data_IF_643821679303
#
_entry.id   IF_643821679303
#
_cell.length_a   1.000
_cell.length_b   1.000
_cell.length_c   1.000
_cell.angle_alpha   90.00
_cell.angle_beta   90.00
_cell.angle_gamma   90.00
#
_symmetry.space_group_name_H-M   'P 1'
#
loop_
_entity.id
_entity.type
_entity.pdbx_description
1 polymer ?
#
# COMPACT_ATOMS: atom_id res chain seq x y z
N UNK A 1 -25.11 29.94 25.38
CA UNK A 1 -25.52 29.67 24.46
C UNK A 1 -26.22 28.94 23.92
N UNK A 2 -27.18 29.20 22.71
CA UNK A 2 -28.20 27.72 22.19
C UNK A 2 -26.96 27.29 21.89
N UNK A 3 -26.97 25.55 21.63
CA UNK A 3 -26.90 24.40 21.34
C UNK A 3 -27.31 24.17 19.75
N UNK A 4 -26.39 24.18 18.40
CA UNK A 4 -27.17 24.09 17.10
C UNK A 4 -28.31 22.87 16.66
N UNK A 5 -28.27 21.67 17.83
CA UNK A 5 -29.47 20.66 17.73
C UNK A 5 -30.78 21.11 18.35
N UNK A 6 -30.51 22.49 19.16
CA UNK A 6 -31.54 23.13 19.91
C UNK A 6 -31.90 24.07 18.98
N UNK A 7 -31.04 25.26 18.25
CA UNK A 7 -31.74 26.26 17.14
C UNK A 7 -32.24 25.04 15.98
N UNK A 8 -32.02 24.21 15.77
CA UNK A 8 -32.25 23.66 14.65
C UNK A 8 -34.06 23.09 14.88
N UNK A 9 -34.03 22.34 16.19
CA UNK A 9 -35.27 21.87 17.10
C UNK A 9 -36.27 23.44 17.02
N UNK A 10 -36.08 24.45 17.85
CA UNK A 10 -36.84 25.86 17.85
C UNK A 10 -37.11 26.43 16.91
N UNK A 11 -36.43 26.77 15.96
CA UNK A 11 -36.91 26.84 14.53
C UNK A 11 -37.89 26.03 13.47
N UNK A 12 -37.75 24.86 13.91
CA UNK A 12 -38.46 23.62 12.95
C UNK A 12 -40.19 24.14 13.47
N UNK A 13 -40.17 23.99 15.44
CA UNK A 13 -41.60 23.63 15.65
C UNK A 13 -42.14 25.59 15.61
N UNK A 14 -41.00 26.69 15.57
CA UNK A 14 -41.73 27.94 15.38
C UNK A 14 -42.40 27.98 14.46
N UNK A 15 -41.24 27.10 13.12
CA UNK A 15 -42.10 27.30 11.73
C UNK A 15 -43.67 26.13 11.38
N UNK A 16 -43.88 25.02 12.33
CA UNK A 16 -45.02 24.14 13.05
C UNK A 16 -44.34 23.53 11.75
N UNK A 17 -43.59 22.99 11.74
CA UNK A 17 -43.01 21.76 10.56
C UNK A 17 -42.86 20.40 10.91
N UNK A 18 -43.39 19.67 10.21
CA UNK A 18 -43.62 18.29 10.66
C UNK A 18 -42.71 17.59 10.30
N UNK A 19 -41.22 16.87 11.11
CA UNK A 19 -39.96 16.16 10.96
C UNK A 19 -39.82 15.40 10.10
N UNK A 20 -41.58 14.50 9.67
CA UNK A 20 -41.50 13.77 8.84
C UNK A 20 -41.88 13.89 7.59
N UNK A 21 -42.16 14.95 7.37
CA UNK A 21 -42.42 15.43 5.94
C UNK A 21 -41.17 16.02 5.51
N UNK A 22 -40.24 17.06 6.41
CA UNK A 22 -39.59 17.46 6.13
C UNK A 22 -37.99 16.71 5.28
N UNK A 23 -38.20 15.49 6.36
CA UNK A 23 -37.57 14.11 6.04
C UNK A 23 -37.93 13.37 4.56
N UNK A 24 -38.98 13.45 4.60
CA UNK A 24 -39.13 13.13 3.02
C UNK A 24 -38.62 14.00 1.52
N UNK A 25 -38.76 15.70 2.33
CA UNK A 25 -38.74 16.58 1.08
C UNK A 25 -37.11 16.78 0.56
N UNK A 26 -36.08 16.42 2.08
CA UNK A 26 -34.64 16.88 1.86
C UNK A 26 -34.42 15.12 1.37
N UNK A 27 -34.90 13.92 1.53
CA UNK A 27 -34.45 12.64 1.25
C UNK A 27 -33.43 12.34 2.31
N UNK A 28 -33.76 12.39 3.49
CA UNK A 28 -32.68 12.14 4.48
C UNK A 28 -33.85 11.48 5.47
N UNK A 29 -33.44 10.55 6.24
CA UNK A 29 -34.18 9.50 7.20
C UNK A 29 -34.65 10.43 8.52
N UNK A 30 -35.78 10.49 9.46
CA UNK A 30 -36.38 11.05 9.77
C UNK A 30 -35.16 10.87 11.43
N UNK A 31 -34.64 9.59 11.40
CA UNK A 31 -34.16 9.46 12.52
C UNK A 31 -32.43 9.94 12.63
N UNK A 32 -32.28 10.68 11.16
CA UNK A 32 -31.05 11.50 11.24
C UNK A 32 -30.87 13.10 11.41
N UNK A 33 -32.35 13.60 10.92
CA UNK A 33 -32.77 14.60 11.53
C UNK A 33 -33.30 14.74 13.01
N UNK A 34 -33.76 13.68 13.46
CA UNK A 34 -33.56 13.61 15.35
C UNK A 34 -31.93 13.75 15.58
N UNK A 35 -31.30 12.83 15.02
CA UNK A 35 -29.75 12.89 15.46
C UNK A 35 -29.38 13.93 15.67
N UNK A 36 -29.92 14.91 14.73
CA UNK A 36 -28.93 16.46 14.55
C UNK A 36 -29.75 17.58 15.52
N UNK A 37 -30.99 17.69 15.97
CA UNK A 37 -31.37 17.99 16.99
C UNK A 37 -31.19 17.81 18.13
N UNK A 38 -31.22 16.51 18.47
CA UNK A 38 -30.36 15.93 20.05
C UNK A 38 -29.35 15.91 19.99
N UNK A 39 -28.42 15.99 18.97
CA UNK A 39 -27.01 16.42 18.37
C UNK A 39 -26.24 14.80 19.26
N UNK A 40 -26.70 13.80 18.73
CA UNK A 40 -26.25 12.85 19.03
C UNK A 40 -25.41 12.08 17.50
N UNK A 41 -23.90 12.31 17.64
CA UNK A 41 -23.46 11.85 16.38
C UNK A 41 -23.29 10.27 16.13
N UNK A 42 -23.50 9.78 17.25
CA UNK A 42 -23.44 7.76 17.10
C UNK A 42 -25.11 7.45 16.28
N UNK A 43 -25.66 8.40 15.72
CA UNK A 43 -26.67 7.66 14.76
C UNK A 43 -26.20 7.81 13.06
N UNK A 44 -25.25 8.50 13.08
CA UNK A 44 -24.95 8.57 11.84
C UNK A 44 -23.62 7.65 10.95
N UNK A 45 -23.92 7.23 10.09
CA UNK A 45 -22.40 6.12 9.45
C UNK A 45 -21.35 7.07 9.40
N UNK A 46 -20.90 8.37 9.49
CA UNK A 46 -19.93 9.00 9.42
C UNK A 46 -20.11 10.11 9.62
N UNK A 47 -19.08 11.40 10.14
CA UNK A 47 -19.14 12.50 9.91
C UNK A 47 -19.33 13.73 9.17
N UNK A 48 -18.72 12.94 7.68
CA UNK A 48 -19.59 13.53 6.71
C UNK A 48 -20.72 13.28 5.98
N UNK A 49 -21.26 12.44 6.66
CA UNK A 49 -22.53 12.74 6.10
C UNK A 49 -23.68 13.15 7.18
N UNK A 50 -22.81 13.29 8.67
CA UNK A 50 -23.75 14.28 9.41
C UNK A 50 -23.33 16.25 9.22
N UNK A 51 -22.29 16.61 8.80
CA UNK A 51 -21.87 17.58 7.87
C UNK A 51 -22.55 17.70 7.07
N UNK A 52 -23.29 16.68 6.06
CA UNK A 52 -24.24 16.84 4.83
C UNK A 52 -25.33 17.40 5.35
N UNK A 53 -26.11 16.68 6.28
CA UNK A 53 -27.51 16.60 6.46
C UNK A 53 -27.63 17.49 7.62
N UNK A 54 -26.79 18.06 8.26
CA UNK A 54 -26.59 19.52 8.74
C UNK A 54 -26.77 20.60 7.73
N UNK A 55 -25.88 20.43 6.28
CA UNK A 55 -26.35 21.40 5.99
C UNK A 55 -27.40 21.73 5.03
N UNK A 56 -28.18 20.42 4.83
CA UNK A 56 -29.42 19.84 3.47
C UNK A 56 -30.59 20.81 5.00
N UNK A 57 -30.14 20.10 6.31
CA UNK A 57 -31.40 20.56 6.96
C UNK A 57 -31.52 21.93 7.88
N UNK A 58 -30.17 22.43 7.63
CA UNK A 58 -30.18 24.06 7.90
C UNK A 58 -30.43 25.27 7.08
N UNK A 59 -30.20 24.98 5.44
CA UNK A 59 -30.96 25.39 3.89
C UNK A 59 -32.36 25.11 4.15
N UNK A 60 -32.55 24.05 4.16
CA UNK A 60 -34.38 23.74 4.71
C UNK A 60 -35.22 24.42 5.22
N UNK A 61 -34.41 24.99 6.47
CA UNK A 61 -35.34 25.80 7.60
C UNK A 61 -34.94 27.34 7.28
N UNK A 62 -34.10 27.71 6.33
CA UNK A 62 -33.45 28.87 6.01
C UNK A 62 -33.13 29.46 7.04
N UNK A 63 -31.76 28.79 7.96
CA UNK A 63 -30.93 29.08 9.17
C UNK A 63 -29.15 29.15 8.23
N UNK A 64 -28.82 30.12 8.83
CA UNK A 64 -27.26 30.38 8.44
C UNK A 64 -26.36 28.97 8.33
N UNK A 65 -26.06 28.23 7.35
CA UNK A 65 -25.30 26.88 7.34
C UNK A 65 -24.13 27.43 7.88
N UNK A 66 -23.44 28.20 7.29
CA UNK A 66 -22.04 28.39 7.99
C UNK A 66 -22.14 28.37 9.59
N UNK A 67 -22.85 29.61 10.24
CA UNK A 67 -23.25 29.24 11.17
C UNK A 67 -23.58 27.93 12.29
N UNK A 68 -24.10 27.53 11.20
CA UNK A 68 -24.39 25.54 12.27
C UNK A 68 -23.18 25.00 12.29
N UNK A 69 -22.49 24.88 11.13
CA UNK A 69 -21.37 24.69 11.08
C UNK A 69 -20.32 24.67 11.84
N UNK A 70 -20.53 25.75 12.06
CA UNK A 70 -19.16 26.67 12.82
C UNK A 70 -19.70 26.24 14.35
N UNK A 71 -20.78 26.00 14.74
CA UNK A 71 -21.12 25.77 16.26
C UNK A 71 -21.30 24.18 16.54
N UNK A 72 -21.40 23.38 15.63
CA UNK A 72 -21.29 21.87 15.35
C UNK A 72 -19.14 21.80 15.73
N UNK A 73 -18.68 22.51 15.28
CA UNK A 73 -16.87 22.55 14.58
C UNK A 73 -16.69 23.03 16.45
N UNK A 74 -17.13 23.98 17.19
CA UNK A 74 -16.47 24.40 18.06
C UNK A 74 -17.07 23.43 19.42
N UNK A 75 -18.45 22.67 19.16
CA UNK A 75 -18.85 21.76 20.04
C UNK A 75 -17.72 20.71 19.90
N UNK A 76 -17.34 19.96 18.83
CA UNK A 76 -16.51 19.04 18.61
C UNK A 76 -14.98 19.36 19.34
N UNK A 77 -14.28 20.53 19.20
CA UNK A 77 -13.45 21.12 19.75
C UNK A 77 -13.23 20.71 21.25
N UNK A 78 -14.37 21.50 21.79
CA UNK A 78 -14.28 20.64 23.37
C UNK A 78 -14.58 19.81 24.12
N UNK A 79 -15.35 18.68 22.69
CA UNK A 79 -15.09 17.19 23.20
C UNK A 79 -14.18 16.68 23.04
N UNK A 80 -12.99 17.05 22.13
CA UNK A 80 -11.95 16.49 22.12
C UNK A 80 -10.83 16.13 23.28
N UNK A 81 -10.93 14.82 23.58
CA UNK A 81 -9.52 14.80 24.72
C UNK A 81 -8.16 15.32 24.26
N UNK A 82 -7.71 16.36 24.84
CA UNK A 82 -6.33 17.00 24.58
C UNK A 82 -5.18 15.58 24.41
N UNK A 83 -4.50 15.76 23.19
CA UNK A 83 -3.45 14.69 22.48
C UNK A 83 -2.40 14.67 24.01
N UNK A 84 -2.11 13.20 24.35
CA UNK A 84 -1.23 13.01 25.29
C UNK A 84 -0.13 13.38 25.09
N UNK A 85 0.33 13.66 23.83
CA UNK A 85 1.55 14.08 23.31
C UNK A 85 2.07 15.51 23.42
N UNK A 86 1.59 16.25 24.17
CA UNK A 86 2.17 17.40 24.43
C UNK A 86 2.77 17.97 25.74
N UNK A 87 2.69 17.05 26.62
CA UNK A 87 3.20 17.01 27.82
C UNK A 87 4.78 17.02 27.40
N UNK A 88 5.71 18.06 27.08
CA UNK A 88 6.69 18.43 27.08
C UNK A 88 7.69 18.18 27.86
N UNK A 89 7.83 16.61 28.47
CA UNK A 89 8.88 16.38 29.82
C UNK A 89 10.47 17.01 29.26
N UNK A 90 9.93 18.03 30.14
CA UNK A 90 11.41 18.76 30.52
C UNK A 90 12.67 18.25 30.76
N UNK A 91 13.36 17.75 30.24
CA UNK A 91 14.36 17.05 30.54
C UNK A 91 15.52 17.73 30.91
N UNK A 92 16.03 16.87 32.27
CA UNK A 92 16.93 17.63 33.58
C UNK A 92 18.21 18.21 32.80
N UNK A 93 18.70 19.45 33.00
CA UNK A 93 20.12 19.49 32.39
C UNK A 93 21.22 18.94 32.75
N UNK A 94 21.04 18.11 34.11
CA UNK A 94 22.33 17.19 34.28
C UNK A 94 22.64 16.08 33.50
N UNK A 95 21.81 15.36 32.64
CA UNK A 95 22.10 14.21 30.89
C UNK A 95 22.71 14.82 30.48
N UNK A 96 22.81 15.86 29.92
CA UNK A 96 24.24 16.24 29.00
C UNK A 96 25.37 15.73 29.29
N UNK A 97 26.40 16.87 30.55
CA UNK A 97 27.42 16.23 31.11
C UNK A 97 27.85 14.59 31.40
N UNK A 98 26.48 14.19 31.70
CA UNK A 98 26.67 13.00 31.69
C UNK A 98 26.68 11.76 30.68
N UNK A 99 26.79 12.65 29.37
CA UNK A 99 26.55 11.31 28.24
C UNK A 99 27.71 11.97 27.46
N UNK A 100 28.29 13.07 27.67
CA UNK A 100 29.61 13.99 27.07
C UNK A 100 30.94 13.42 27.64
N UNK A 101 30.81 13.41 28.87
CA UNK A 101 32.14 13.42 29.46
C UNK A 101 32.60 11.03 29.17
N UNK A 102 31.62 10.27 29.17
CA UNK A 102 32.58 8.73 28.82
C UNK A 102 32.54 9.00 27.12
N UNK A 103 31.82 9.46 26.18
CA UNK A 103 32.21 9.64 24.35
C UNK A 103 33.49 10.37 24.79
N UNK A 104 33.73 11.32 25.43
CA UNK A 104 35.14 11.74 25.40
C UNK A 104 36.10 11.31 25.67
N UNK A 105 35.50 10.83 26.29
CA UNK A 105 37.03 9.47 27.09
C UNK A 105 36.89 8.22 26.53
N UNK A 106 35.79 8.22 25.95
CA UNK A 106 36.25 6.86 24.62
C UNK A 106 37.12 7.04 23.74
N UNK A 107 37.16 8.50 23.27
CA UNK A 107 37.55 9.14 21.55
C UNK A 107 38.85 9.29 22.43
N UNK A 108 39.58 9.64 23.54
CA UNK A 108 40.98 9.94 24.20
C UNK A 108 41.42 8.56 24.14
N UNK A 109 40.93 7.20 24.83
CA UNK A 109 41.76 6.19 24.58
C UNK A 109 41.77 5.86 23.21
N UNK A 110 40.84 5.63 22.59
CA UNK A 110 40.50 4.94 21.05
C UNK A 110 42.10 6.11 20.52
N UNK A 111 42.26 6.93 20.84
CA UNK A 111 43.23 8.10 20.17
C UNK A 111 44.98 7.67 20.92
N UNK A 112 45.16 7.20 22.07
CA UNK A 112 45.75 7.20 22.74
C UNK A 112 46.19 5.52 22.52
N UNK A 113 45.69 4.51 22.07
CA UNK A 113 45.61 3.13 21.59
C UNK A 113 46.43 3.01 20.13
N UNK A 114 45.31 3.77 19.23
CA UNK A 114 45.96 4.43 17.81
C UNK A 114 47.60 4.65 17.92
N UNK A 115 47.49 5.45 18.70
CA UNK A 115 49.28 6.21 18.97
C UNK A 115 50.36 4.97 19.34
N UNK A 116 49.75 3.83 20.23
CA UNK A 116 50.58 2.93 20.39
C UNK A 116 50.82 2.21 19.71
N UNK A 117 49.99 1.61 19.14
CA UNK A 117 50.24 0.91 17.86
C UNK A 117 50.86 0.81 16.76
N UNK A 118 50.65 2.42 16.25
CA UNK A 118 51.67 2.48 15.37
C UNK A 118 53.19 2.88 16.05
N UNK A 119 53.31 2.90 17.34
CA UNK A 119 54.24 2.92 17.96
C UNK A 119 55.12 1.44 17.89
N UNK A 120 54.74 0.40 17.46
CA UNK A 120 54.61 -0.83 17.52
C UNK A 120 54.85 -1.37 16.30
N UNK A 121 55.76 -1.31 15.04
CA UNK A 121 55.88 -1.86 14.03
C UNK A 121 57.47 -1.67 13.22
N UNK A 122 58.17 -2.61 13.90
CA UNK A 122 59.21 -2.65 12.86
C UNK A 122 59.77 -4.49 13.00
N UNK A 123 60.29 -5.09 12.29
CA UNK A 123 60.42 -6.50 11.98
C UNK A 123 59.13 -7.23 10.69
N UNK A 124 59.76 -7.35 9.49
CA UNK A 124 58.86 -8.43 9.08
C UNK A 124 59.12 -9.98 9.45
N UNK A 125 58.16 -10.46 8.78
CA UNK A 125 58.39 -11.63 8.25
C UNK A 125 57.33 -12.27 7.14
N UNK A 126 57.66 -13.02 6.53
CA UNK A 126 57.41 -13.36 5.54
C UNK A 126 56.15 -15.00 5.64
N UNK A 127 55.11 -14.99 5.32
CA UNK A 127 54.81 -16.25 5.39
C UNK A 127 53.20 -16.23 4.77
N UNK A 128 53.48 -17.09 3.80
CA UNK A 128 52.41 -17.14 2.76
C UNK A 128 51.38 -19.39 3.83
N UNK A 129 50.10 -19.27 3.37
CA UNK A 129 49.75 -20.64 3.47
C UNK A 129 48.34 -20.82 4.14
N UNK A 130 47.11 -20.51 2.98
CA UNK A 130 46.04 -21.51 2.80
C UNK A 130 44.97 -21.77 3.87
N UNK A 131 43.82 -21.33 3.78
CA UNK A 131 42.61 -21.59 4.02
C UNK A 131 42.27 -22.19 4.90
N UNK A 132 41.50 -22.16 5.95
CA UNK A 132 39.74 -23.26 6.03
C UNK A 132 38.65 -22.11 6.58
N UNK A 133 37.51 -22.61 6.17
CA UNK A 133 36.15 -21.87 5.84
C UNK A 133 35.78 -21.40 7.60
N UNK A 134 35.07 -20.18 7.24
CA UNK A 134 33.55 -20.21 7.53
C UNK A 134 32.65 -19.09 7.15
N UNK A 135 32.58 -18.54 5.97
CA UNK A 135 31.49 -17.97 5.65
C UNK A 135 30.45 -18.23 6.58
N UNK A 136 30.64 -17.63 7.85
CA UNK A 136 29.14 -17.77 8.56
C UNK A 136 28.13 -16.54 7.85
N UNK A 137 27.77 -17.37 6.89
CA UNK A 137 26.07 -15.86 6.98
C UNK A 137 25.25 -15.81 7.90
N UNK A 138 25.36 -14.41 8.45
CA UNK A 138 25.00 -14.01 9.41
C UNK A 138 23.01 -13.90 9.50
N UNK A 139 22.74 -14.73 10.76
CA UNK A 139 21.41 -15.07 10.33
C UNK A 139 21.27 -13.64 11.31
N UNK A 140 19.69 -12.97 10.86
CA UNK A 140 18.92 -12.10 11.30
C UNK A 140 17.75 -11.97 12.36
N UNK A 141 17.59 -12.30 12.96
CA UNK A 141 16.01 -12.43 13.73
C UNK A 141 14.90 -10.96 13.33
N UNK A 142 13.91 -11.01 12.22
CA UNK A 142 13.16 -9.52 12.24
C UNK A 142 12.03 -10.17 13.16
N UNK A 143 12.44 -8.90 14.04
CA UNK A 143 11.32 -8.83 15.06
C UNK A 143 9.97 -7.53 14.36
N UNK A 144 9.12 -7.25 14.76
CA UNK A 144 8.14 -6.10 14.88
C UNK A 144 8.74 -4.30 14.99
N UNK A 145 10.26 -4.23 15.31
CA UNK A 145 11.14 -3.54 15.24
C UNK A 145 11.84 -3.24 14.15
N UNK A 146 11.74 -1.59 13.71
CA UNK A 146 12.83 -1.13 12.83
C UNK A 146 14.18 -2.57 12.93
N UNK A 147 14.59 -3.08 11.47
CA UNK A 147 15.90 -3.51 11.55
C UNK A 147 16.63 -2.44 10.89
N UNK A 148 17.78 -2.08 11.27
CA UNK A 148 18.78 -0.88 9.83
C UNK A 148 20.32 -1.28 10.90
N UNK A 149 20.63 -2.07 9.48
CA UNK A 149 22.23 -3.16 9.45
C UNK A 149 22.55 -3.05 8.02
N UNK A 150 24.34 -2.71 8.04
CA UNK A 150 24.62 -3.61 6.53
C UNK A 150 24.79 -5.10 6.61
N UNK A 151 24.44 -5.30 5.59
CA UNK A 151 24.18 -6.58 5.29
C UNK A 151 25.03 -7.27 3.99
N UNK A 152 25.33 -8.94 4.26
CA UNK A 152 26.21 -8.97 2.92
C UNK A 152 25.46 -10.52 2.58
N UNK A 153 26.19 -10.73 1.16
CA UNK A 153 25.49 -11.73 0.30
C UNK A 153 25.91 -13.27 1.46
N UNK A 154 24.59 -13.99 1.02
CA UNK A 154 24.14 -14.81 2.02
C UNK A 154 24.05 -14.98 3.25
N UNK A 155 23.95 -13.80 3.76
CA UNK A 155 22.99 -13.49 4.96
C UNK A 155 21.60 -13.83 5.04
N UNK A 156 21.12 -14.19 6.10
CA UNK A 156 19.70 -14.75 6.04
C UNK A 156 19.02 -14.02 7.42
N UNK A 157 17.58 -13.90 6.64
CA UNK A 157 16.64 -13.22 7.73
C UNK A 157 15.62 -13.81 8.29
N UNK A 158 15.38 -14.37 9.59
CA UNK A 158 14.54 -14.96 10.31
C UNK A 158 13.09 -14.03 10.34
N UNK A 159 12.26 -14.32 9.57
CA UNK A 159 10.90 -13.79 9.72
C UNK A 159 9.99 -15.23 10.96
N UNK A 160 9.38 -14.76 12.18
CA UNK A 160 8.63 -15.44 13.11
C UNK A 160 7.45 -15.17 12.03
N UNK A 161 7.06 -16.84 11.96
CA UNK A 161 5.54 -16.37 11.61
C UNK A 161 4.76 -17.32 12.74
N UNK A 162 3.11 -17.48 12.67
CA UNK A 162 2.42 -18.59 13.32
C UNK A 162 2.67 -19.83 12.77
N UNK A 163 3.28 -20.26 11.78
CA UNK A 163 2.70 -21.39 11.12
C UNK A 163 4.64 -22.02 11.03
N UNK A 164 5.39 -21.14 11.24
CA UNK A 164 6.90 -21.18 11.43
C UNK A 164 7.96 -19.66 11.01
N UNK A 165 9.13 -20.69 11.00
CA UNK A 165 10.07 -19.38 10.42
C UNK A 165 10.14 -19.09 8.90
N UNK A 166 9.67 -18.50 8.47
CA UNK A 166 10.93 -18.00 6.71
C UNK A 166 11.94 -17.85 7.00
N UNK A 167 13.17 -18.31 5.95
CA UNK A 167 13.98 -17.69 5.87
C UNK A 167 13.84 -17.26 4.48
N UNK A 168 14.43 -15.45 4.93
CA UNK A 168 14.89 -15.25 3.64
C UNK A 168 16.36 -15.14 3.09
N UNK A 169 17.04 -15.15 2.10
CA UNK A 169 18.64 -15.21 1.84
C UNK A 169 19.14 -13.96 1.17
N UNK A 170 20.04 -12.99 1.49
CA UNK A 170 20.45 -12.20 0.33
C UNK A 170 21.20 -12.68 -0.43
N UNK A 171 20.46 -12.54 -1.94
CA UNK A 171 21.31 -12.68 -3.18
C UNK A 171 22.18 -11.80 -3.98
N UNK A 172 21.70 -10.86 -4.08
CA UNK A 172 22.35 -9.57 -4.65
C UNK A 172 22.83 -8.44 -3.71
N UNK A 173 23.83 -7.93 -3.83
CA UNK A 173 24.61 -6.60 -2.84
C UNK A 173 25.13 -5.87 -3.81
N UNK A 174 25.34 -5.72 -4.96
CA UNK A 174 25.45 -5.17 -6.15
C UNK A 174 24.97 -4.24 -7.15
N UNK A 175 25.18 -3.10 -7.06
CA UNK A 175 24.35 -2.23 -7.98
C UNK A 175 22.80 -1.87 -7.52
N UNK A 176 22.20 -3.35 -7.25
CA UNK A 176 20.62 -3.69 -6.84
C UNK A 176 20.53 -4.90 -5.41
N UNK A 177 19.82 -4.67 -4.47
CA UNK A 177 19.56 -5.47 -3.53
C UNK A 177 18.33 -6.43 -4.04
N UNK A 178 18.86 -7.30 -4.19
CA UNK A 178 18.18 -8.91 -4.42
C UNK A 178 17.90 -9.77 -2.91
N UNK A 179 17.01 -10.47 -2.42
CA UNK A 179 16.74 -11.08 -1.69
C UNK A 179 15.77 -12.15 -2.35
N UNK A 180 16.00 -13.70 -1.69
CA UNK A 180 14.97 -14.78 -2.06
C UNK A 180 14.53 -15.29 -0.75
N UNK A 181 13.29 -15.07 -1.10
CA UNK A 181 11.57 -15.33 -0.42
C UNK A 181 11.10 -16.46 -1.25
N UNK A 182 10.29 -17.30 -0.21
CA UNK A 182 9.51 -18.52 -1.09
C UNK A 182 8.59 -18.14 -2.22
N UNK A 183 8.24 -17.18 -2.54
CA UNK A 183 7.50 -15.87 -3.11
C UNK A 183 8.26 -15.83 -4.32
N UNK A 184 9.36 -16.28 -4.46
CA UNK A 184 10.45 -15.55 -5.34
C UNK A 184 12.02 -14.57 -5.10
N UNK A 185 12.72 -14.01 -5.97
CA UNK A 185 13.32 -13.09 -5.80
C UNK A 185 12.94 -11.88 -5.99
N UNK A 186 12.85 -11.25 -5.07
CA UNK A 186 12.39 -9.66 -4.72
C UNK A 186 13.85 -9.04 -5.01
N UNK A 187 13.70 -7.47 -5.90
CA UNK A 187 14.86 -6.74 -5.98
C UNK A 187 14.48 -5.55 -5.92
N UNK A 188 15.11 -4.58 -5.01
CA UNK A 188 14.76 -2.87 -4.98
C UNK A 188 15.93 -2.06 -5.22
N UNK A 189 16.17 -1.33 -5.58
CA UNK A 189 17.05 -0.17 -5.91
C UNK A 189 17.64 0.95 -4.88
N UNK A 190 18.64 1.40 -4.64
CA UNK A 190 19.36 2.66 -4.00
C UNK A 190 17.91 3.84 -3.55
N UNK A 191 17.82 3.75 -2.58
CA UNK A 191 16.86 5.08 -2.06
C UNK A 191 15.49 4.81 -2.76
N UNK A 192 15.22 3.36 -2.81
CA UNK A 192 13.59 2.81 -2.94
C UNK A 192 13.14 2.14 -1.41
N UNK A 193 11.98 2.90 -1.33
CA UNK A 193 11.14 2.08 -0.52
C UNK A 193 9.83 1.09 -1.46
N UNK A 194 10.10 -0.20 -1.09
CA UNK A 194 9.64 -1.47 -1.34
C UNK A 194 9.27 -2.52 -0.53
N UNK A 195 7.37 -2.63 -0.70
CA UNK A 195 6.77 -3.69 -0.06
C UNK A 195 6.54 -5.21 -0.64
N UNK A 196 7.21 -5.50 0.50
CA UNK A 196 7.26 -7.29 0.22
C UNK A 196 6.26 -7.93 1.00
N UNK A 197 6.02 -8.82 -0.36
CA UNK A 197 4.82 -10.28 0.40
C UNK A 197 5.87 -11.38 0.51
N UNK A 198 5.59 -11.86 1.46
CA UNK A 198 6.91 -13.22 2.03
C UNK A 198 6.10 -14.28 1.68
N UNK A 199 4.33 -14.20 2.24
CA UNK A 199 3.95 -15.21 2.43
C UNK A 199 2.86 -16.03 1.51
N UNK A 200 2.17 -14.93 0.38
CA UNK A 200 2.09 -14.96 -0.73
C UNK A 200 0.35 -14.62 -0.94
N UNK A 201 -0.08 -13.92 0.23
CA UNK A 201 -1.42 -13.67 0.68
C UNK A 201 -1.73 -12.27 -0.26
N UNK A 202 -1.05 -11.88 -1.32
CA UNK A 202 -1.12 -10.78 -1.32
C UNK A 202 -1.04 -9.21 -0.47
N UNK A 203 -0.69 -9.11 1.03
CA UNK A 203 -0.12 -8.50 1.78
C UNK A 203 0.77 -8.01 1.90
N UNK A 204 1.48 -6.94 1.94
CA UNK A 204 2.73 -6.77 2.15
C UNK A 204 3.56 -6.94 3.64
N UNK A 205 4.69 -8.07 3.95
CA UNK A 205 4.73 -8.55 5.43
C UNK A 205 6.11 -7.42 6.16
N UNK A 206 6.89 -6.90 4.58
CA UNK A 206 7.76 -6.24 4.90
C UNK A 206 7.81 -4.89 4.26
N UNK A 207 8.42 -3.80 4.60
CA UNK A 207 8.86 -2.62 4.12
C UNK A 207 10.55 -3.10 4.15
N UNK A 208 11.06 -2.81 2.62
CA UNK A 208 12.37 -2.54 2.65
C UNK A 208 12.62 -1.09 2.09
N UNK A 209 13.80 -0.94 2.76
CA UNK A 209 14.48 0.65 2.03
C UNK A 209 15.58 0.25 2.24
N UNK A 210 16.45 0.83 0.70
CA UNK A 210 18.16 0.79 0.53
C UNK A 210 18.27 1.57 1.02
N UNK A 211 19.44 2.18 2.25
CA UNK A 211 19.97 3.64 2.15
C UNK A 211 21.55 3.34 2.11
N UNK A 212 22.21 2.55 1.33
CA UNK A 212 23.11 2.73 0.63
C UNK A 212 23.96 1.02 0.40
N UNK A 213 24.11 1.21 -1.28
CA UNK A 213 24.94 -0.21 -2.22
C UNK A 213 25.53 0.23 -2.87
N UNK A 214 26.88 -0.61 -3.28
CA UNK A 214 27.88 -0.08 -4.00
C UNK A 214 27.74 -0.67 -5.55
N UNK A 215 27.92 0.29 -6.08
CA UNK A 215 27.97 -0.25 -7.84
C UNK A 215 29.42 -0.98 -8.72
N UNK A 216 30.18 -0.95 -7.59
CA UNK A 216 31.39 -1.63 -8.04
C UNK A 216 32.28 -2.44 -7.13
N UNK A 217 31.76 -3.20 -6.27
CA UNK A 217 32.01 -3.92 -4.92
C UNK A 217 31.08 -4.83 -4.63
N UNK A 218 30.57 -5.95 -4.67
CA UNK A 218 29.49 -6.90 -3.91
C UNK A 218 30.15 -6.84 -2.41
N UNK A 219 31.01 -6.77 -2.51
CA UNK A 219 31.43 -7.34 -0.79
C UNK A 219 31.57 -6.24 0.05
N UNK A 220 31.28 -4.59 -0.44
CA UNK A 220 30.92 -3.89 0.51
C UNK A 220 29.71 -3.88 1.04
N UNK A 221 28.56 -4.75 0.58
CA UNK A 221 27.35 -5.04 1.41
C UNK A 221 26.35 -3.99 0.88
N UNK A 222 25.07 -4.13 1.63
CA UNK A 222 24.26 -2.97 1.70
C UNK A 222 23.52 -2.93 2.77
N UNK A 223 23.36 -1.29 2.75
CA UNK A 223 22.87 -1.12 4.40
C UNK A 223 21.40 -1.33 3.51
N UNK A 224 20.77 -1.19 4.89
CA UNK A 224 18.91 -1.63 4.70
C UNK A 224 18.15 -1.06 5.75
N UNK A 225 16.87 -0.66 5.81
CA UNK A 225 16.34 -0.75 6.84
C UNK A 225 15.01 -1.40 6.62
N UNK A 226 14.65 -2.46 7.45
CA UNK A 226 13.90 -3.38 6.88
C UNK A 226 12.54 -3.08 7.83
N UNK A 227 11.25 -3.21 8.05
CA UNK A 227 10.59 -3.30 9.27
C UNK A 227 9.01 -4.03 8.34
N UNK A 228 8.41 -5.14 9.76
CA UNK A 228 8.02 -5.89 9.63
C UNK A 228 6.28 -4.96 9.79
N UNK A 229 5.20 -5.32 8.96
CA UNK A 229 3.95 -4.07 9.26
C UNK A 229 3.10 -5.09 10.13
N UNK A 230 2.99 -4.63 11.16
CA UNK A 230 1.90 -5.21 12.16
C UNK A 230 0.95 -5.87 12.36
N UNK A 231 0.90 -7.34 11.76
CA UNK A 231 -0.77 -7.94 11.54
C UNK A 231 -0.59 -9.53 10.50
N UNK A 232 0.98 -10.19 11.08
CA UNK A 232 0.52 -11.34 10.55
C UNK A 232 -0.82 -11.81 11.22
N UNK A 233 -2.10 -12.00 10.75
CA UNK A 233 -3.25 -12.21 11.06
C UNK A 233 -3.24 -13.27 9.99
N UNK A 234 -3.50 -14.49 10.44
CA UNK A 234 -3.85 -15.34 9.75
C UNK A 234 -5.31 -15.54 9.53
N UNK A 235 -5.55 -15.25 8.70
CA UNK A 235 -7.20 -15.79 8.38
C UNK A 235 -7.26 -17.18 8.41
N UNK A 236 -8.28 -17.95 9.06
CA UNK A 236 -8.45 -19.69 8.91
C UNK A 236 -8.46 -19.46 7.56
N UNK A 237 -7.81 -20.83 6.69
CA UNK A 237 -7.88 -21.27 5.93
C UNK A 237 -9.07 -21.44 5.18
N UNK A 238 -9.39 -20.34 4.57
CA UNK A 238 -10.63 -20.38 3.14
C UNK A 238 -9.22 -21.34 2.27
N UNK A 239 -9.56 -22.44 1.82
CA UNK A 239 -9.01 -23.40 0.51
C UNK A 239 -9.50 -22.09 -0.23
N UNK A 240 -8.88 -20.92 -0.17
CA UNK A 240 -8.66 -19.89 -1.91
C UNK A 240 -7.92 -21.12 -2.96
N UNK A 241 -8.78 -21.70 -3.78
CA UNK A 241 -8.57 -22.36 -4.94
C UNK A 241 -7.37 -21.18 -5.10
N UNK A 242 -6.35 -21.64 -5.46
CA UNK A 242 -5.61 -21.34 -6.35
C UNK A 242 -6.39 -22.01 -7.80
N UNK A 243 -7.02 -20.78 -8.51
CA UNK A 243 -7.20 -20.91 -9.46
C UNK A 243 -6.48 -21.49 -10.27
N UNK A 244 -6.06 -22.56 -11.06
CA UNK A 244 -5.05 -23.20 -11.76
C UNK A 244 -5.89 -22.04 -13.00
N UNK A 245 -4.49 -21.77 -13.55
CA UNK A 245 -4.41 -20.89 -15.14
C UNK A 245 -5.21 -21.33 -16.60
N UNK A 246 -6.42 -21.16 -16.55
CA UNK A 246 -7.22 -22.33 -17.60
C UNK A 246 -6.74 -22.76 -18.47
N UNK A 247 -6.41 -24.06 -18.99
CA UNK A 247 -5.63 -24.46 -19.70
C UNK A 247 -6.87 -23.78 -20.89
N UNK A 248 -6.62 -23.62 -22.07
CA UNK A 248 -6.88 -23.81 -23.39
C UNK A 248 -8.16 -23.92 -23.92
N UNK A 249 -8.30 -25.57 -23.25
CA UNK A 249 -9.12 -26.08 -23.81
C UNK A 249 -10.27 -26.31 -23.05
N UNK A 250 -10.46 -25.83 -21.63
CA UNK A 250 -11.59 -25.22 -20.70
C UNK A 250 -12.68 -24.16 -21.11
N UNK A 251 -11.53 -23.27 -22.08
CA UNK A 251 -12.02 -21.93 -22.74
C UNK A 251 -12.65 -21.97 -23.82
N UNK A 252 -13.96 -22.67 -23.96
CA UNK A 252 -14.87 -22.46 -25.12
C UNK A 252 -15.96 -21.17 -25.33
N UNK A 253 -14.95 -20.13 -25.27
CA UNK A 253 -15.52 -18.72 -25.81
C UNK A 253 -15.75 -18.77 -27.40
N UNK A 254 -17.15 -18.99 -27.11
CA UNK A 254 -17.65 -18.25 -28.56
C UNK A 254 -16.79 -16.74 -29.46
N UNK A 255 -16.40 -16.01 -28.26
CA UNK A 255 -16.16 -14.47 -28.67
C UNK A 255 -14.27 -14.29 -29.24
N UNK A 256 -14.50 -13.30 -30.04
CA UNK A 256 -12.62 -13.20 -30.82
C UNK A 256 -12.00 -12.70 -29.74
N UNK A 257 -10.42 -13.36 -29.48
CA UNK A 257 -9.50 -13.10 -28.76
C UNK A 257 -8.18 -13.26 -29.37
N UNK A 258 -7.69 -11.84 -29.20
CA UNK A 258 -6.49 -11.28 -29.17
C UNK A 258 -5.63 -11.41 -28.47
N UNK A 259 -4.42 -12.35 -29.12
CA UNK A 259 -2.69 -12.71 -28.43
C UNK A 259 -2.20 -11.54 -28.42
N UNK A 260 -1.86 -10.87 -27.14
CA UNK A 260 -0.70 -9.75 -27.18
C UNK A 260 0.49 -10.54 -26.83
N UNK A 261 1.08 -11.41 -25.56
CA UNK A 261 2.06 -11.85 -25.41
C UNK A 261 2.15 -13.32 -25.18
N UNK A 262 3.52 -14.43 -25.93
CA UNK A 262 3.35 -15.17 -25.61
C UNK A 262 4.87 -15.58 -24.50
N UNK A 263 4.38 -16.66 -23.41
CA UNK A 263 5.65 -16.49 -22.57
C UNK A 263 5.43 -18.30 -21.87
N UNK A 264 7.29 -18.24 -21.59
CA UNK A 264 6.84 -19.75 -20.36
C UNK A 264 6.85 -19.17 -19.09
N UNK A 265 5.97 -18.19 -18.68
CA UNK A 265 5.24 -18.28 -17.53
C UNK A 265 4.47 -17.37 -17.69
N UNK A 266 3.75 -17.20 -16.74
CA UNK A 266 2.23 -16.52 -16.52
C UNK A 266 3.09 -15.20 -15.19
N UNK A 267 3.16 -13.73 -15.21
CA UNK A 267 3.82 -12.99 -14.41
C UNK A 267 2.78 -11.72 -14.78
N UNK A 268 2.85 -11.13 -13.05
CA UNK A 268 1.73 -9.80 -13.09
C UNK A 268 2.24 -8.67 -13.90
N UNK A 269 1.31 -8.06 -14.85
CA UNK A 269 0.95 -7.05 -16.20
C UNK A 269 0.61 -5.83 -15.28
N UNK A 270 1.19 -4.56 -15.65
CA UNK A 270 0.40 -3.20 -15.51
C UNK A 270 -0.45 -3.10 -16.45
N UNK A 271 -1.68 -2.90 -16.01
CA UNK A 271 -2.65 -1.96 -17.47
C UNK A 271 -2.79 -0.80 -16.45
N UNK A 272 -2.64 0.38 -17.65
CA UNK A 272 -3.15 1.81 -18.01
C UNK A 272 -3.75 2.11 -18.67
N UNK A 273 -5.03 2.65 -18.11
CA UNK A 273 -6.07 3.16 -19.11
C UNK A 273 -6.39 4.45 -18.51
N UNK A 274 -6.16 5.56 -19.95
CA UNK A 274 -5.98 6.53 -20.09
C UNK A 274 -7.40 7.22 -20.62
N UNK A 275 -8.21 8.56 -19.76
CA UNK A 275 -9.31 8.78 -20.21
C UNK A 275 -9.53 10.01 -21.02
N UNK A 276 -10.31 10.16 -22.22
CA UNK A 276 -9.59 11.17 -23.23
C UNK A 276 -11.80 11.67 -23.12
N UNK A 277 -12.41 11.81 -21.99
CA UNK A 277 -13.61 11.98 -21.57
C UNK A 277 -14.42 11.36 -20.39
N UNK A 278 -15.21 12.01 -20.35
CA UNK A 278 -16.67 11.06 -19.50
C UNK A 278 -16.78 9.28 -19.60
N UNK A 279 -16.74 8.74 -18.85
CA UNK A 279 -16.67 6.94 -19.12
C UNK A 279 -16.93 6.90 -17.49
N UNK A 280 -17.87 5.85 -17.33
CA UNK A 280 -18.36 5.03 -15.91
C UNK A 280 -17.32 3.49 -16.55
N UNK A 281 -16.25 3.52 -15.27
CA UNK A 281 -15.83 2.42 -16.17
C UNK A 281 -15.53 1.46 -14.75
N UNK A 282 -16.11 0.72 -14.58
CA UNK A 282 -15.75 -0.68 -13.16
C UNK A 282 -14.75 -1.29 -13.85
N UNK A 283 -13.89 -2.07 -13.08
CA UNK A 283 -12.75 -2.93 -13.27
C UNK A 283 -13.21 -3.90 -11.97
N UNK A 284 -12.57 -5.43 -12.31
CA UNK A 284 -12.21 -6.30 -10.84
C UNK A 284 -10.88 -6.86 -11.44
N UNK A 285 -10.06 -6.56 -10.71
CA UNK A 285 -8.59 -7.37 -10.90
C UNK A 285 -9.25 -8.71 -10.03
N UNK A 286 -8.02 -9.76 -10.81
CA UNK A 286 -8.40 -11.14 -10.26
C UNK A 286 -9.77 -11.35 -9.61
N UNK A 287 -9.44 -12.18 -8.44
CA UNK A 287 -11.16 -12.38 -7.22
C UNK A 287 -11.20 -11.10 -6.39
N UNK A 288 -10.60 -9.79 -6.71
CA UNK A 288 -11.22 -9.10 -5.76
C UNK A 288 -12.52 -8.36 -5.83
N UNK A 289 -13.09 -7.46 -5.34
CA UNK A 289 -14.52 -7.09 -5.46
C UNK A 289 -14.45 -5.85 -6.70
N UNK A 290 -15.10 -6.08 -7.27
CA UNK A 290 -15.32 -5.21 -8.77
C UNK A 290 -15.48 -3.25 -8.01
N UNK A 291 -14.67 -2.70 -8.31
CA UNK A 291 -14.54 -1.49 -8.19
C UNK A 291 -15.08 -0.63 -9.33
N UNK A 292 -16.07 0.58 -9.27
CA UNK A 292 -16.89 1.29 -9.93
C UNK A 292 -16.63 2.98 -9.62
N UNK A 293 -16.13 3.28 -10.77
CA UNK A 293 -15.86 4.75 -10.82
C UNK A 293 -15.68 5.71 -11.94
N UNK A 294 -16.19 6.74 -12.08
CA UNK A 294 -16.83 7.72 -13.07
C UNK A 294 -15.47 8.66 -13.59
N UNK A 295 -14.54 8.65 -14.76
CA UNK A 295 -13.09 9.04 -14.79
C UNK A 295 -13.59 10.43 -15.97
N UNK A 296 -12.64 10.97 -15.78
CA UNK A 296 -13.09 12.19 -16.85
C UNK A 296 -12.09 12.63 -17.70
N UNK A 297 -12.01 13.78 -18.56
CA UNK A 297 -10.60 13.87 -19.09
C UNK A 297 -9.84 13.95 -18.75
N UNK A 298 -8.13 13.38 -18.90
CA UNK A 298 -7.00 13.83 -18.43
C UNK A 298 -6.95 12.35 -17.16
N UNK A 299 -7.82 12.28 -16.67
CA UNK A 299 -7.72 11.01 -15.85
C UNK A 299 -7.17 9.57 -16.15
N UNK A 300 -6.21 8.80 -15.22
CA UNK A 300 -5.26 7.77 -15.71
C UNK A 300 -5.99 6.54 -14.50
N UNK A 301 -6.22 5.22 -14.92
CA UNK A 301 -6.71 4.35 -14.04
C UNK A 301 -5.18 3.59 -14.15
N UNK A 302 -4.84 2.85 -12.81
CA UNK A 302 -3.71 1.84 -12.89
C UNK A 302 -4.37 0.50 -12.31
N UNK A 303 -4.04 -0.28 -13.09
CA UNK A 303 -4.10 -1.72 -12.03
C UNK A 303 -2.51 -2.85 -12.09
N UNK A 304 -2.74 -3.72 -11.39
CA UNK A 304 -1.42 -4.84 -11.75
C UNK A 304 -1.97 -6.36 -11.30
N UNK A 305 -2.91 -6.81 -12.31
CA UNK A 305 -3.01 -8.25 -12.15
C UNK A 305 -2.34 -9.02 -12.00
N UNK A 306 -2.44 -10.01 -10.94
CA UNK A 306 -1.71 -11.18 -11.20
C UNK A 306 -1.83 -12.57 -12.10
N UNK A 307 -3.46 -12.69 -12.61
CA UNK A 307 -3.72 -13.62 -13.34
C UNK A 307 -4.85 -13.28 -14.54
N UNK A 308 -5.61 -12.15 -14.09
CA UNK A 308 -6.48 -11.02 -15.35
C UNK A 308 -6.79 -10.20 -14.56
N UNK A 309 -7.75 -9.26 -15.32
CA UNK A 309 -8.78 -8.10 -15.01
C UNK A 309 -9.20 -7.98 -15.56
N UNK A 310 -11.03 -7.87 -15.37
CA UNK A 310 -12.41 -7.62 -16.37
C UNK A 310 -12.77 -6.08 -15.78
N UNK A 311 -12.81 -6.12 -17.62
CA UNK A 311 -13.06 -4.49 -17.63
C UNK A 311 -14.34 -4.48 -18.08
N UNK A 312 -15.50 -3.17 -17.55
CA UNK A 312 -16.64 -2.69 -17.94
C UNK A 312 -16.21 -1.44 -18.10
N UNK A 313 -16.49 -1.22 -19.97
CA UNK A 313 -16.50 0.15 -20.25
C UNK A 313 -18.16 0.66 -20.72
N UNK A 314 -18.21 1.91 -20.31
CA UNK A 314 -19.40 2.67 -20.67
C UNK A 314 -19.23 2.81 -22.21
N UNK A 315 -18.24 3.67 -22.60
CA UNK A 315 -17.50 4.08 -23.94
C UNK A 315 -16.03 3.93 -24.29
N UNK A 316 -15.97 2.73 -25.04
CA UNK A 316 -14.34 2.17 -25.37
C UNK A 316 -13.93 3.16 -25.83
N UNK A 317 -14.64 4.60 -26.93
CA UNK A 317 -13.70 4.86 -27.96
C UNK A 317 -12.62 6.01 -26.85
N UNK A 318 -13.08 5.97 -25.92
CA UNK A 318 -12.46 7.51 -24.40
C UNK A 318 -11.82 6.98 -23.82
N UNK A 319 -11.32 5.31 -23.67
CA UNK A 319 -10.35 4.80 -23.15
C UNK A 319 -9.26 4.48 -24.05
N UNK A 320 -7.89 4.56 -23.63
CA UNK A 320 -6.55 4.24 -24.41
C UNK A 320 -6.25 3.16 -23.20
N UNK A 321 -5.87 1.83 -23.59
CA UNK A 321 -5.56 0.87 -22.47
C UNK A 321 -3.90 0.84 -22.96
N UNK A 322 -3.09 0.63 -21.96
CA UNK A 322 -1.77 0.30 -22.08
C UNK A 322 -1.71 -0.57 -21.07
N UNK A 323 -0.75 -1.71 -21.84
CA UNK A 323 -0.52 -2.91 -21.04
C UNK A 323 1.22 -3.03 -21.29
N UNK A 324 2.35 -3.46 -19.70
CA UNK A 324 3.14 -3.44 -19.61
C UNK A 324 3.39 -5.16 -19.50
N UNK A 325 4.06 -5.82 -20.01
CA UNK A 325 4.55 -6.84 -19.26
C UNK A 325 5.51 -7.51 -20.17
N UNK A 326 6.62 -7.43 -19.08
CA UNK A 326 7.88 -8.49 -19.85
C UNK A 326 8.57 -7.19 -20.32
N UNK A 327 9.00 -5.77 -19.69
CA UNK A 327 9.50 -4.65 -20.35
C UNK A 327 8.96 -4.15 -21.78
N UNK A 328 8.07 -5.06 -21.82
CA UNK A 328 7.64 -4.69 -23.27
C UNK A 328 5.81 -3.68 -23.36
N UNK A 329 5.74 -2.53 -23.89
CA UNK A 329 4.09 -1.87 -24.32
C UNK A 329 3.18 -2.42 -25.14
N UNK A 330 2.54 -2.72 -25.25
CA UNK A 330 1.29 -2.92 -25.58
C UNK A 330 -0.33 -2.07 -25.52
N UNK A 331 0.07 -1.39 -26.78
CA UNK A 331 -1.45 -0.57 -26.83
C UNK A 331 -2.65 -1.33 -27.83
N UNK A 332 -4.10 -1.52 -26.66
CA UNK A 332 -5.06 -1.68 -27.19
C UNK A 332 -5.66 -1.27 -28.20
N UNK A 333 -6.26 -1.42 -28.98
CA UNK A 333 -6.71 -0.69 -30.29
C UNK A 333 -8.06 -0.36 -29.50
N UNK A 334 -8.59 1.28 -30.52
CA UNK A 334 -9.61 1.91 -30.11
C UNK A 334 -11.35 1.25 -30.03
N UNK A 335 -11.99 0.91 -29.40
CA UNK A 335 -13.69 0.99 -29.72
C UNK A 335 -14.41 1.89 -30.56
N UNK A 336 -15.29 1.61 -30.78
CA UNK A 336 -16.34 2.47 -31.82
C UNK A 336 -16.87 3.26 -30.78
N UNK A 337 -16.90 4.67 -31.57
CA UNK A 337 -17.69 5.96 -30.41
C UNK A 337 -19.27 5.29 -30.11
N UNK A 338 -19.28 5.24 -28.33
CA UNK A 338 -20.89 5.05 -27.69
C UNK A 338 -21.02 3.71 -27.78
N UNK A 339 -19.71 2.60 -28.02
CA UNK A 339 -19.53 1.20 -27.78
C UNK A 339 -19.74 1.25 -26.01
N UNK A 340 -20.75 0.39 -25.58
CA UNK A 340 -20.04 -0.40 -24.75
C UNK A 340 -19.07 -1.19 -24.65
N UNK A 341 -18.56 -2.07 -24.11
CA UNK A 341 -17.57 -3.02 -24.02
C UNK A 341 -16.77 -3.88 -22.25
N UNK A 342 -17.51 -5.44 -22.65
CA UNK A 342 -16.94 -5.93 -21.54
C UNK A 342 -15.58 -6.44 -22.20
N UNK A 343 -14.25 -6.70 -21.20
CA UNK A 343 -13.23 -6.98 -22.04
C UNK A 343 -12.59 -7.96 -20.77
N UNK A 344 -12.25 -8.98 -21.15
CA UNK A 344 -11.33 -10.25 -19.99
C UNK A 344 -9.75 -9.64 -20.21
N UNK A 345 -9.08 -9.12 -19.50
CA UNK A 345 -7.42 -9.61 -20.11
C UNK A 345 -6.65 -10.40 -19.05
N UNK A 346 -6.22 -11.76 -19.24
CA UNK A 346 -6.21 -12.97 -18.57
C UNK A 346 -4.39 -13.71 -19.46
N UNK A 347 -4.05 -14.13 -18.25
CA UNK A 347 -2.78 -15.38 -18.89
C UNK A 347 -4.10 -16.70 -19.31
N UNK A 348 -3.67 -17.31 -20.18
CA UNK A 348 -4.39 -18.37 -20.38
C UNK A 348 -2.96 -19.32 -21.05
N UNK A 349 -2.86 -21.11 -20.27
CA UNK A 349 -2.58 -21.86 -20.61
C UNK A 349 -2.34 -22.65 -22.32
N UNK A 350 -1.37 -22.69 -22.36
CA UNK A 350 -1.63 -23.22 -23.77
C UNK A 350 -1.42 -24.90 -24.31
N UNK A 351 -1.82 -25.86 -25.02
CA UNK A 351 -1.49 -27.19 -24.91
C UNK A 351 -0.28 -27.39 -24.63
N UNK A 352 0.30 -26.55 -25.71
CA UNK A 352 2.39 -26.51 -25.66
C UNK A 352 3.01 -26.45 -24.09
N UNK A 353 2.20 -26.01 -23.19
CA UNK A 353 2.68 -25.33 -22.08
C UNK A 353 3.31 -24.01 -21.79
N UNK A 354 2.83 -23.59 -22.68
CA UNK A 354 3.42 -22.01 -22.66
C UNK A 354 2.03 -21.45 -22.52
N UNK A 355 2.42 -20.10 -21.71
CA UNK A 355 0.96 -19.01 -21.03
C UNK A 355 1.04 -17.73 -22.05
N UNK A 356 -0.17 -17.63 -22.69
CA UNK A 356 -0.56 -16.51 -23.61
C UNK A 356 -1.32 -15.35 -22.54
N UNK A 357 -1.08 -13.88 -22.89
CA UNK A 357 -1.65 -13.24 -22.83
C UNK A 357 -2.55 -12.65 -23.56
N UNK A 358 -4.00 -13.06 -23.30
CA UNK A 358 -4.98 -12.81 -24.19
C UNK A 358 -5.91 -12.01 -23.88
N UNK A 359 -6.64 -10.71 -24.32
CA UNK A 359 -7.82 -10.17 -24.40
C UNK A 359 -9.01 -10.70 -24.99
N UNK A 360 -10.03 -11.13 -24.15
CA UNK A 360 -11.42 -11.56 -24.96
C UNK A 360 -12.24 -10.48 -24.69
N UNK A 361 -12.98 -10.16 -25.86
CA UNK A 361 -13.79 -9.41 -25.99
C UNK A 361 -15.05 -10.36 -25.30
N UNK A 362 -16.03 -9.73 -24.69
CA UNK A 362 -16.91 -10.75 -23.76
C UNK A 362 -18.44 -10.69 -24.48
N UNK A 363 -18.84 -9.25 -25.16
CA UNK A 363 -20.48 -8.68 -25.78
C UNK A 363 -20.39 -9.58 -27.17
#
# INVERSE_FOLDING_TARGET
MDSFGEILHNTRVEKSLDIDKIAREISIEKKYLQGLEDEDSSVFPGEAYMIGFLRNYSAYLELDTELMLKLYNNKKIQESPVPEGLIAKRRPRWLIPAIVIPVVFLVSVAVTITALLLSRKNTEDDSQVVVTNSSKNAQYVLDDSKFTQRVYKGDQFLVPTENGQIVLTVRDTLSSFGLDTPSGVFYTDLAEESEIDINGDSIADLIVYVSDISYTDENRGVELSILARHGIQSQPQNETLIEEIPFITDIKSKHPQKIILEDNRAYPFTLNASFRGPCLFRSRVDNYESSETYFSRGEVFTANPHNGIRLWISNSNTVKFTIIADSRTFELDIGVAGQVLVEDIKWIKDTDGKYKLVVIELD
#
